data_IF_365171138335
#
_entry.id   IF_365171138335
#
_cell.length_a   1.000
_cell.length_b   1.000
_cell.length_c   1.000
_cell.angle_alpha   90.00
_cell.angle_beta   90.00
_cell.angle_gamma   90.00
#
_symmetry.space_group_name_H-M   'P 1'
#
loop_
_entity.id
_entity.type
_entity.pdbx_description
1 polymer ?
#
# COMPACT_ATOMS: atom_id res chain seq x y z
N UNK A 1 -13.10 -29.50 -31.71
CA UNK A 1 -14.03 -29.39 -30.75
C UNK A 1 -13.37 -28.92 -29.16
N UNK A 2 -13.50 -27.85 -28.62
CA UNK A 2 -13.07 -26.95 -27.83
C UNK A 2 -13.83 -27.78 -26.39
N UNK A 3 -12.72 -28.99 -25.66
CA UNK A 3 -13.34 -29.72 -24.20
C UNK A 3 -13.41 -28.65 -23.33
N UNK A 4 -14.73 -27.46 -22.73
CA UNK A 4 -14.76 -27.03 -21.82
C UNK A 4 -14.84 -27.71 -20.31
N UNK A 5 -13.64 -27.59 -20.07
CA UNK A 5 -13.57 -27.77 -18.53
C UNK A 5 -14.51 -27.43 -18.13
N UNK A 6 -15.69 -28.37 -17.29
CA UNK A 6 -16.81 -28.11 -16.20
C UNK A 6 -16.37 -27.88 -15.18
N UNK A 7 -15.87 -26.40 -14.87
CA UNK A 7 -15.56 -26.25 -13.07
C UNK A 7 -17.10 -26.01 -12.56
N UNK A 8 -16.99 -27.24 -11.73
CA UNK A 8 -17.80 -27.46 -10.64
C UNK A 8 -17.63 -26.62 -9.74
N UNK A 9 -18.46 -25.99 -8.82
CA UNK A 9 -18.57 -25.16 -7.72
C UNK A 9 -18.87 -25.93 -6.92
N UNK A 10 -17.35 -25.98 -5.83
CA UNK A 10 -17.59 -27.12 -4.73
C UNK A 10 -17.80 -26.47 -3.52
N UNK A 11 -17.61 -24.97 -2.83
CA UNK A 11 -18.37 -24.83 -2.33
C UNK A 11 -18.31 -23.36 -2.57
N UNK A 12 -19.29 -22.47 -1.77
CA UNK A 12 -19.47 -20.72 -1.70
C UNK A 12 -19.78 -20.78 -0.24
N UNK A 13 -18.30 -20.06 0.37
CA UNK A 13 -18.78 -19.01 1.81
C UNK A 13 -18.98 -17.71 1.68
N UNK A 14 -20.03 -17.49 2.32
CA UNK A 14 -20.13 -16.06 2.76
C UNK A 14 -19.33 -15.69 3.76
N UNK A 15 -18.69 -14.93 3.80
CA UNK A 15 -17.99 -14.71 4.54
C UNK A 15 -18.44 -12.95 5.18
N UNK A 16 -18.85 -12.69 6.64
CA UNK A 16 -19.51 -11.58 6.81
C UNK A 16 -18.02 -10.23 6.60
N UNK A 17 -18.51 -9.41 6.65
CA UNK A 17 -17.42 -8.20 6.89
C UNK A 17 -17.57 -8.33 8.06
N UNK A 18 -15.80 -8.19 8.32
CA UNK A 18 -15.04 -8.13 9.62
C UNK A 18 -14.59 -7.03 9.49
N UNK A 19 -14.72 -6.08 10.69
CA UNK A 19 -13.83 -4.72 10.42
C UNK A 19 -12.96 -4.72 10.49
N UNK A 20 -11.95 -5.77 10.52
CA UNK A 20 -10.41 -5.71 10.24
C UNK A 20 -10.54 -5.59 8.75
N UNK A 21 -11.26 -5.67 7.88
CA UNK A 21 -11.08 -5.96 6.72
C UNK A 21 -11.04 -4.52 6.07
N UNK A 22 -11.64 -3.25 7.02
CA UNK A 22 -11.73 -1.78 6.65
C UNK A 22 -10.09 -1.37 7.52
N UNK A 23 -9.77 -2.20 8.00
CA UNK A 23 -8.67 -1.11 9.02
C UNK A 23 -7.53 -1.84 8.09
N UNK A 24 -7.51 -2.97 7.44
CA UNK A 24 -6.16 -3.37 6.21
C UNK A 24 -6.84 -2.51 4.95
N UNK A 25 -8.10 -2.08 4.69
CA UNK A 25 -7.67 -1.27 3.40
C UNK A 25 -6.94 0.14 3.69
N UNK A 26 -7.01 0.76 4.96
CA UNK A 26 -7.44 2.20 5.16
C UNK A 26 -5.49 2.28 5.31
N UNK A 27 -5.23 0.95 6.00
CA UNK A 27 -3.43 0.54 6.02
C UNK A 27 -2.87 0.47 4.70
N UNK A 28 -3.25 -0.03 3.97
CA UNK A 28 -3.02 -0.30 2.58
C UNK A 28 -3.30 0.84 1.53
N UNK A 29 -4.02 1.44 1.34
CA UNK A 29 -4.33 2.78 1.46
C UNK A 29 -3.27 3.88 1.19
N UNK A 30 -2.81 3.52 3.02
CA UNK A 30 -2.12 5.01 3.70
C UNK A 30 -0.35 4.83 3.02
N UNK A 31 0.09 2.98 2.86
CA UNK A 31 1.29 2.92 2.38
C UNK A 31 1.37 3.05 0.64
N UNK A 32 0.04 3.63 0.20
CA UNK A 32 -0.13 3.95 -1.40
C UNK A 32 0.40 5.06 -1.65
N UNK A 33 -0.31 5.54 -0.79
CA UNK A 33 0.18 6.98 -0.81
C UNK A 33 1.48 7.55 0.09
N UNK A 34 1.85 7.02 0.78
CA UNK A 34 3.46 6.80 1.18
C UNK A 34 4.20 6.59 -0.41
N UNK A 35 4.32 5.61 -0.63
CA UNK A 35 4.68 5.32 -1.92
C UNK A 35 4.77 6.28 -3.00
N UNK A 36 3.68 6.26 -3.13
CA UNK A 36 3.27 7.30 -4.63
C UNK A 36 4.00 9.02 -3.96
N UNK A 37 4.22 9.21 -3.15
CA UNK A 37 4.76 9.96 -2.36
C UNK A 37 6.38 10.42 -2.42
N UNK A 38 6.60 9.11 -2.16
CA UNK A 38 8.60 9.10 -2.36
C UNK A 38 8.53 8.95 -3.70
N UNK A 39 7.64 8.21 -4.21
CA UNK A 39 8.53 8.38 -6.31
C UNK A 39 8.30 9.54 -6.62
N UNK A 40 7.58 10.15 -6.65
CA UNK A 40 6.91 12.14 -6.86
C UNK A 40 8.29 12.56 -6.61
N UNK A 41 8.64 12.54 -5.04
CA UNK A 41 9.54 13.10 -4.86
C UNK A 41 10.94 12.57 -5.51
N UNK A 42 11.37 11.18 -5.70
CA UNK A 42 12.16 11.01 -6.21
C UNK A 42 12.99 11.91 -7.59
N UNK A 43 11.34 11.78 -8.09
CA UNK A 43 11.29 12.08 -9.95
C UNK A 43 11.88 14.12 -9.72
N UNK A 44 11.30 14.50 -8.88
CA UNK A 44 11.34 15.85 -8.98
C UNK A 44 12.55 16.25 -8.55
N UNK A 45 13.34 15.66 -7.78
CA UNK A 45 14.81 15.30 -7.14
C UNK A 45 15.85 14.57 -8.37
N UNK A 46 15.61 13.82 -8.69
CA UNK A 46 15.98 13.23 -10.11
C UNK A 46 17.08 12.36 -8.91
N UNK A 47 16.83 11.51 -8.03
CA UNK A 47 17.50 10.95 -6.85
C UNK A 47 16.65 9.12 -7.01
N UNK A 48 17.95 8.31 -7.16
CA UNK A 48 17.74 7.26 -7.34
C UNK A 48 18.25 6.21 -5.81
N UNK A 49 19.03 6.91 -5.09
CA UNK A 49 19.38 6.62 -3.78
C UNK A 49 18.55 6.81 -2.37
N UNK A 50 18.07 5.66 -1.82
CA UNK A 50 17.26 5.65 -0.84
C UNK A 50 17.39 6.20 0.10
N UNK A 51 18.88 6.52 0.71
CA UNK A 51 19.12 7.53 1.86
C UNK A 51 18.93 8.68 1.60
N UNK A 52 19.39 9.32 0.29
CA UNK A 52 19.00 10.71 -0.38
C UNK A 52 17.51 10.94 -0.07
N UNK A 53 16.55 9.94 -1.03
CA UNK A 53 15.17 10.06 -0.88
C UNK A 53 14.60 10.38 0.36
N UNK A 54 15.39 9.44 1.73
CA UNK A 54 14.62 9.44 2.74
C UNK A 54 14.68 10.76 3.57
N UNK A 55 15.95 11.47 3.40
CA UNK A 55 16.67 12.76 3.96
C UNK A 55 15.82 13.55 3.42
N UNK A 56 15.48 13.92 2.44
CA UNK A 56 14.30 14.82 1.50
C UNK A 56 12.86 14.16 1.38
N UNK A 57 12.67 13.50 2.28
CA UNK A 57 10.87 13.64 2.48
C UNK A 57 10.45 12.85 3.44
N UNK A 58 11.61 12.19 4.15
CA UNK A 58 11.40 11.63 5.89
C UNK A 58 10.35 13.07 6.60
N UNK A 59 10.60 14.08 7.01
CA UNK A 59 10.11 15.23 7.98
C UNK A 59 8.78 15.44 7.72
N UNK A 60 8.43 15.48 6.33
CA UNK A 60 7.12 15.54 5.68
C UNK A 60 6.02 14.62 5.70
N UNK A 61 6.50 13.58 5.58
CA UNK A 61 5.65 11.80 5.62
C UNK A 61 5.67 11.80 7.06
N UNK A 62 6.43 12.34 8.09
CA UNK A 62 6.48 12.06 9.76
C UNK A 62 5.48 12.84 10.19
N UNK A 63 5.25 14.13 9.97
CA UNK A 63 4.26 15.13 10.06
C UNK A 63 3.36 14.51 9.39
N UNK A 64 2.52 14.07 8.00
CA UNK A 64 1.76 13.95 7.89
C UNK A 64 0.58 12.52 8.60
N UNK A 65 1.70 11.88 9.33
CA UNK A 65 1.93 10.32 9.54
C UNK A 65 2.14 10.40 11.05
N UNK A 66 2.09 11.24 11.71
CA UNK A 66 2.85 11.18 13.17
C UNK A 66 2.48 9.73 14.40
N UNK A 67 1.27 9.27 13.85
CA UNK A 67 0.60 7.73 14.58
C UNK A 67 1.75 6.58 14.03
N UNK A 68 1.95 6.56 13.09
CA UNK A 68 2.48 5.14 12.35
C UNK A 68 4.22 4.84 12.48
N UNK A 69 4.60 3.86 12.96
CA UNK A 69 5.47 3.49 13.35
C UNK A 69 6.40 3.91 12.11
N UNK A 70 7.73 4.01 12.69
CA UNK A 70 8.72 4.96 11.90
C UNK A 70 9.41 4.38 10.82
N UNK A 71 9.44 2.79 10.81
CA UNK A 71 9.80 1.72 10.00
C UNK A 71 8.33 1.71 8.63
N UNK A 72 7.50 2.41 8.64
CA UNK A 72 6.71 2.43 7.65
C UNK A 72 6.90 3.76 7.26
N UNK A 73 7.24 5.04 7.23
CA UNK A 73 7.58 5.83 6.68
C UNK A 73 8.97 6.43 6.73
#
# INVERSE_FOLDING_TARGET
MSSSLLLNETCRFKLEPRKEADILEDLFKTYSEIVEACLDRAMDLNVTSRKKLHEAIYKELRMRYPNYPSHYI
#
